data_IF_312493200728
#
_entry.id   IF_312493200728
#
_cell.length_a   1.000
_cell.length_b   1.000
_cell.length_c   1.000
_cell.angle_alpha   90.00
_cell.angle_beta   90.00
_cell.angle_gamma   90.00
#
_symmetry.space_group_name_H-M   'P 1'
#
loop_
_entity.id
_entity.type
_entity.pdbx_description
1 polymer ?
#
# COMPACT_ATOMS: atom_id res chain seq x y z
N UNK A 1 2.20 -10.87 26.24
CA UNK A 1 1.02 -11.95 25.52
C UNK A 1 1.91 -12.87 24.53
N UNK A 2 0.86 -13.85 24.19
CA UNK A 2 1.66 -14.89 23.36
C UNK A 2 1.31 -14.41 21.67
N UNK A 3 2.53 -14.58 21.00
CA UNK A 3 2.15 -14.05 19.95
C UNK A 3 0.71 -14.49 18.92
N UNK A 4 0.28 -15.98 19.09
CA UNK A 4 -0.63 -16.53 18.71
C UNK A 4 -1.81 -15.56 19.24
N UNK A 5 -2.08 -14.61 20.72
CA UNK A 5 -3.54 -13.86 21.14
C UNK A 5 -2.80 -12.18 20.49
N UNK A 6 -2.05 -12.10 20.19
CA UNK A 6 -1.74 -10.74 19.63
C UNK A 6 -2.24 -10.99 17.62
N UNK A 7 -2.15 -11.91 17.59
CA UNK A 7 -2.42 -12.59 15.93
C UNK A 7 -4.10 -12.11 15.69
N UNK A 8 -4.85 -13.19 16.68
CA UNK A 8 -6.31 -13.20 16.76
C UNK A 8 -7.03 -12.07 16.96
N UNK A 9 -6.56 -10.76 17.69
CA UNK A 9 -7.03 -9.39 17.84
C UNK A 9 -6.72 -8.30 16.71
N UNK A 10 -5.81 -8.81 16.25
CA UNK A 10 -5.33 -7.83 14.82
C UNK A 10 -6.35 -8.27 13.86
N UNK A 11 -6.26 -9.56 13.57
CA UNK A 11 -7.30 -10.11 12.75
C UNK A 11 -9.01 -9.93 12.87
N UNK A 12 -9.23 -10.09 13.74
CA UNK A 12 -10.46 -9.72 14.80
C UNK A 12 -10.90 -8.09 14.52
N UNK A 13 -10.07 -7.20 14.75
CA UNK A 13 -9.98 -6.02 14.43
C UNK A 13 -10.20 -5.50 12.73
N UNK A 14 -9.33 -6.26 12.15
CA UNK A 14 -9.67 -5.99 10.46
C UNK A 14 -10.68 -6.19 9.90
N UNK A 15 -11.15 -7.32 10.53
CA UNK A 15 -12.50 -8.00 9.81
C UNK A 15 -13.87 -6.79 10.51
N UNK A 16 -13.52 -6.24 12.06
CA UNK A 16 -15.00 -5.30 12.35
C UNK A 16 -14.34 -4.20 11.91
N UNK A 17 -13.49 -4.05 10.78
CA UNK A 17 -13.63 -2.50 9.69
C UNK A 17 -13.90 -2.70 8.27
N UNK A 18 -13.95 -3.80 7.86
CA UNK A 18 -14.84 -4.20 6.72
C UNK A 18 -15.86 -3.73 6.58
N UNK A 19 -16.37 -2.53 5.55
CA UNK A 19 -17.66 -2.52 5.03
C UNK A 19 -18.41 -3.32 5.14
N UNK A 20 -19.66 -3.33 6.14
CA UNK A 20 -21.03 -3.87 5.66
C UNK A 20 -21.49 -3.22 4.48
N UNK A 21 -21.90 -4.75 3.31
CA UNK A 21 -22.95 -4.12 2.08
C UNK A 21 -24.23 -4.17 2.50
N UNK A 22 -24.77 -2.96 2.33
CA UNK A 22 -25.74 -2.87 2.78
C UNK A 22 -26.46 -1.22 1.89
N UNK A 23 -27.37 -1.02 1.81
CA UNK A 23 -28.25 0.24 1.03
C UNK A 23 -27.93 1.61 1.58
N UNK A 24 -27.45 1.74 2.68
CA UNK A 24 -26.43 2.61 3.71
C UNK A 24 -26.09 3.88 3.41
N UNK A 25 -25.11 3.20 2.42
CA UNK A 25 -23.96 3.13 1.65
C UNK A 25 -23.96 4.25 0.07
N UNK A 26 -23.09 5.04 -0.14
CA UNK A 26 -23.08 5.32 -1.78
C UNK A 26 -21.90 5.35 -2.35
N UNK A 27 -21.68 5.12 -3.82
CA UNK A 27 -20.20 5.14 -4.42
C UNK A 27 -19.89 6.44 -3.88
N UNK A 28 -18.38 5.83 -3.47
CA UNK A 28 -17.15 6.34 -3.04
C UNK A 28 -16.89 6.68 -1.67
N UNK A 29 -17.98 5.83 -0.73
CA UNK A 29 -17.81 5.64 0.93
C UNK A 29 -17.08 4.62 1.43
N UNK A 30 -17.17 3.10 0.71
CA UNK A 30 -16.00 2.07 0.92
C UNK A 30 -14.87 2.26 0.41
N UNK A 31 -14.34 3.41 -0.38
CA UNK A 31 -12.80 3.51 -0.91
C UNK A 31 -12.81 3.80 -2.35
N UNK A 32 -11.76 5.52 -2.42
CA UNK A 32 -11.32 6.20 -3.20
C UNK A 32 -9.77 6.28 -3.08
N UNK A 33 -8.68 5.35 -4.05
CA UNK A 33 -7.43 4.79 -4.22
C UNK A 33 -6.91 5.70 -5.29
N UNK A 34 -5.87 6.40 -4.50
CA UNK A 34 -4.67 7.18 -5.88
C UNK A 34 -3.53 5.95 -5.62
N UNK A 35 -3.29 6.09 -7.01
CA UNK A 35 -2.29 5.35 -7.27
C UNK A 35 -1.40 6.16 -7.83
N UNK A 36 -0.16 6.52 -7.57
CA UNK A 36 1.32 7.07 -8.17
C UNK A 36 1.95 6.69 -8.72
N UNK A 37 2.23 6.47 -9.49
CA UNK A 37 2.98 5.26 -10.36
C UNK A 37 3.04 4.89 -11.94
N UNK A 38 3.52 4.08 -12.57
CA UNK A 38 3.79 3.78 -14.02
C UNK A 38 4.57 4.71 -14.87
N UNK A 39 5.37 4.25 -14.68
CA UNK A 39 6.22 4.58 -16.09
C UNK A 39 6.58 4.26 -17.47
N UNK A 40 7.34 4.79 -18.42
CA UNK A 40 7.27 3.73 -19.48
C UNK A 40 7.65 2.32 -19.51
N UNK A 41 8.47 1.82 -18.66
CA UNK A 41 8.80 0.54 -18.62
C UNK A 41 7.91 -0.46 -17.85
N UNK A 42 7.52 0.50 -16.93
CA UNK A 42 6.66 -0.35 -15.34
C UNK A 42 5.27 -0.03 -15.37
N UNK A 43 4.51 -0.43 -16.39
CA UNK A 43 2.90 -0.31 -16.32
C UNK A 43 2.35 -1.08 -15.46
N UNK A 44 2.76 -2.48 -15.47
CA UNK A 44 1.84 -3.89 -14.35
C UNK A 44 1.88 -3.29 -13.53
N UNK A 45 2.75 -2.70 -12.50
CA UNK A 45 2.76 -2.46 -10.93
C UNK A 45 1.81 -1.56 -10.68
N UNK A 46 1.54 0.00 -10.90
CA UNK A 46 0.20 0.65 -10.79
C UNK A 46 -1.52 -0.29 -11.04
N UNK A 47 -1.03 -0.83 -11.82
CA UNK A 47 -2.44 -1.99 -12.55
C UNK A 47 -2.38 -2.75 -11.17
N UNK A 48 -1.35 -3.52 -10.68
CA UNK A 48 -2.01 -4.59 -9.67
C UNK A 48 -2.27 -4.25 -8.26
N UNK A 49 -1.40 -2.54 -8.21
CA UNK A 49 -1.98 -1.95 -6.79
C UNK A 49 -3.33 -1.62 -7.11
N UNK A 50 -3.60 -1.01 -8.07
CA UNK A 50 -5.14 -0.63 -8.49
C UNK A 50 -6.20 -1.52 -8.55
N UNK A 51 -6.02 -2.42 -9.17
CA UNK A 51 -7.02 -3.53 -9.28
C UNK A 51 -6.91 -4.82 -8.01
N UNK A 52 -5.91 -4.85 -7.12
CA UNK A 52 -6.60 -5.96 -6.14
C UNK A 52 -7.07 -4.48 -5.42
N UNK A 53 -6.97 -3.68 -4.73
CA UNK A 53 -7.68 -2.38 -4.00
C UNK A 53 -8.98 -2.92 -4.58
N UNK A 54 -9.84 -2.49 -5.85
CA UNK A 54 -10.99 -2.70 -6.61
C UNK A 54 -11.40 -3.82 -6.31
N UNK A 55 -10.83 -5.05 -6.35
CA UNK A 55 -11.29 -6.84 -6.33
C UNK A 55 -11.27 -7.02 -4.76
N UNK A 56 -10.78 -6.21 -3.84
CA UNK A 56 -10.87 -6.43 -1.99
C UNK A 56 -12.36 -5.55 -1.72
N UNK A 57 -12.34 -4.80 -2.43
CA UNK A 57 -14.08 -3.62 -2.44
C UNK A 57 -13.80 -2.17 -2.41
N UNK A 58 -12.41 -1.31 -2.97
CA UNK A 58 -12.35 -0.24 -3.44
C UNK A 58 -13.69 -0.08 -4.23
N UNK A 59 -14.29 1.39 -4.01
CA UNK A 59 -15.18 1.47 -4.92
C UNK A 59 -15.12 2.58 -5.93
N UNK A 60 -13.55 3.23 -5.99
CA UNK A 60 -13.03 4.15 -7.27
C UNK A 60 -11.67 3.81 -7.10
N UNK A 61 -10.74 3.98 -7.85
CA UNK A 61 -8.96 3.14 -8.13
C UNK A 61 -8.85 4.91 -9.44
N UNK A 62 -8.18 5.95 -9.02
CA UNK A 62 -7.57 6.59 -9.38
C UNK A 62 -6.08 6.20 -10.17
N UNK A 63 -5.25 6.43 -10.80
CA UNK A 63 -3.94 5.81 -11.29
C UNK A 63 -3.56 7.31 -11.77
N UNK A 64 -2.46 7.91 -11.29
CA UNK A 64 -1.91 9.03 -11.95
C UNK A 64 -0.54 8.49 -12.33
N UNK A 65 -0.09 8.20 -14.01
CA UNK A 65 0.92 8.13 -14.29
C UNK A 65 1.79 9.14 -15.72
N UNK A 66 2.86 8.43 -15.71
CA UNK A 66 3.17 8.80 -16.82
C UNK A 66 2.10 8.82 -18.33
N UNK A 67 2.47 9.68 -19.34
CA UNK A 67 1.54 10.09 -20.41
C UNK A 67 1.51 9.00 -21.05
N UNK A 68 3.12 8.07 -21.36
CA UNK A 68 3.56 6.44 -21.96
C UNK A 68 3.15 5.77 -21.69
N UNK A 69 2.63 5.30 -20.07
CA UNK A 69 2.05 4.18 -19.26
C UNK A 69 0.61 4.52 -19.40
N UNK A 70 -0.07 5.23 -20.07
CA UNK A 70 -1.56 5.17 -19.74
C UNK A 70 -2.59 4.18 -20.74
N UNK A 71 -1.69 4.73 -21.75
CA UNK A 71 -2.84 3.43 -22.37
C UNK A 71 -2.20 1.99 -22.46
N UNK A 72 -1.17 1.68 -22.04
CA UNK A 72 -1.34 0.12 -21.32
C UNK A 72 -2.01 0.08 -20.52
N UNK A 73 -2.09 0.50 -19.45
CA UNK A 73 -2.58 0.59 -18.31
C UNK A 73 -3.97 0.74 -18.49
N UNK A 74 -5.13 1.63 -19.20
CA UNK A 74 -6.10 1.77 -19.12
C UNK A 74 -6.75 0.20 -20.54
N UNK A 75 -5.55 -0.24 -21.15
CA UNK A 75 -5.98 -1.54 -21.62
C UNK A 75 -6.18 -2.60 -20.87
N UNK A 76 -5.59 -3.12 -19.94
CA UNK A 76 -5.61 -3.79 -18.77
C UNK A 76 -6.77 -4.32 -18.22
N UNK A 77 -7.80 -2.90 -17.85
CA UNK A 77 -9.34 -2.57 -16.87
C UNK A 77 -9.68 -1.33 -17.35
N UNK A 78 -11.23 -1.72 -18.19
CA UNK A 78 -11.58 -0.22 -17.96
C UNK A 78 -12.77 0.42 -16.58
N UNK A 79 -12.07 -0.14 -15.14
CA UNK A 79 -12.68 -0.06 -13.93
C UNK A 79 -11.42 1.30 -13.54
N UNK A 80 -10.38 1.20 -13.83
CA UNK A 80 -9.43 2.23 -13.21
C UNK A 80 -9.45 3.68 -14.05
N UNK A 81 -9.42 4.48 -13.28
CA UNK A 81 -9.45 6.18 -14.07
C UNK A 81 -8.13 6.43 -13.92
N UNK A 82 -7.68 6.27 -15.28
CA UNK A 82 -6.06 6.53 -15.44
C UNK A 82 -5.65 8.04 -16.18
N UNK A 83 -5.12 8.84 -14.97
CA UNK A 83 -4.76 10.05 -15.43
C UNK A 83 -3.42 9.93 -16.30
N UNK A 84 -3.04 10.50 -17.32
CA UNK A 84 -1.57 10.95 -18.15
C UNK A 84 -1.00 12.23 -17.63
N UNK A 85 -0.80 12.38 -16.31
CA UNK A 85 -0.14 13.93 -15.79
C UNK A 85 0.84 14.43 -15.70
N UNK A 86 1.63 12.91 -15.05
CA UNK A 86 2.75 12.62 -13.58
C UNK A 86 4.01 13.24 -14.52
N UNK A 87 3.81 13.08 -16.00
CA UNK A 87 5.24 13.86 -16.43
C UNK A 87 4.66 15.31 -17.19
N UNK A 88 3.99 15.72 -16.92
CA UNK A 88 3.56 17.16 -17.60
C UNK A 88 4.23 17.84 -17.79
N UNK A 89 4.83 18.92 -18.35
CA UNK A 89 6.08 19.59 -18.80
C UNK A 89 5.73 20.94 -18.23
N UNK A 90 4.30 21.37 -17.96
CA UNK A 90 3.70 22.59 -16.83
C UNK A 90 4.18 22.64 -15.60
N UNK A 91 2.89 21.78 -15.38
CA UNK A 91 2.56 21.07 -13.90
C UNK A 91 1.71 20.24 -13.59
N UNK A 92 2.43 19.52 -12.92
CA UNK A 92 2.04 17.59 -12.99
C UNK A 92 1.11 17.75 -11.31
N UNK A 93 1.62 19.07 -10.64
CA UNK A 93 0.70 19.18 -9.29
C UNK A 93 -0.79 19.78 -9.15
N UNK A 94 -0.86 20.84 -10.32
CA UNK A 94 -1.99 21.38 -10.48
C UNK A 94 -2.89 20.69 -10.62
N UNK A 95 -2.28 19.45 -11.90
CA UNK A 95 -3.23 18.70 -12.35
C UNK A 95 -3.75 17.73 -11.81
N UNK A 96 -2.85 17.06 -10.71
CA UNK A 96 -3.46 16.19 -9.36
C UNK A 96 -3.97 16.63 -7.73
N UNK A 97 -3.74 17.87 -7.88
CA UNK A 97 -4.24 18.56 -6.47
C UNK A 97 -6.06 18.69 -6.21
N UNK A 98 -6.92 18.58 -7.49
CA UNK A 98 -7.94 18.82 -7.36
C UNK A 98 -8.48 17.43 -6.93
N UNK A 99 -7.46 16.22 -7.22
CA UNK A 99 -7.96 14.98 -6.77
C UNK A 99 -8.12 14.32 -5.50
N UNK A 100 -6.46 15.01 -4.87
CA UNK A 100 -6.42 14.93 -3.85
C UNK A 100 -7.38 14.72 -2.51
N UNK A 101 -8.51 15.73 -2.79
CA UNK A 101 -9.30 16.31 -1.96
C UNK A 101 -10.49 14.89 -1.62
N UNK A 102 -10.72 14.14 -2.98
CA UNK A 102 -11.37 13.12 -3.01
C UNK A 102 -10.80 11.86 -3.09
N UNK A 103 -9.69 11.64 -2.91
CA UNK A 103 -9.58 10.32 -2.54
C UNK A 103 -8.76 9.95 -1.05
N UNK A 104 -9.55 9.36 -0.45
CA UNK A 104 -9.13 8.89 1.02
C UNK A 104 -7.88 8.02 1.02
N UNK A 105 -6.71 7.54 0.78
CA UNK A 105 -5.59 7.04 0.85
C UNK A 105 -4.88 7.15 -0.89
N UNK A 106 -3.56 7.53 -0.67
CA UNK A 106 -2.49 7.65 -1.84
C UNK A 106 -1.29 6.50 -2.18
N UNK A 107 -1.57 5.40 -2.76
CA UNK A 107 -0.15 4.77 -3.06
C UNK A 107 0.60 5.57 -4.34
N UNK A 108 1.92 5.76 -3.40
CA UNK A 108 3.17 6.31 -4.50
C UNK A 108 4.11 5.19 -4.66
N UNK A 109 4.76 4.82 -5.47
CA UNK A 109 5.78 4.40 -6.14
C UNK A 109 5.45 2.92 -6.66
N UNK A 110 4.60 2.25 -7.30
CA UNK A 110 4.47 1.13 -7.75
C UNK A 110 4.74 1.58 -9.59
N UNK A 111 5.97 1.13 -10.01
CA UNK A 111 6.58 1.31 -11.16
C UNK A 111 6.57 2.88 -11.29
N UNK A 112 6.79 3.71 -10.74
CA UNK A 112 7.37 4.82 -10.54
C UNK A 112 8.55 5.59 -11.47
N UNK A 113 9.11 4.59 -11.74
CA UNK A 113 10.96 4.80 -12.18
C UNK A 113 11.31 5.29 -11.77
N UNK A 114 12.60 5.95 -12.16
CA UNK A 114 13.58 6.79 -11.40
C UNK A 114 14.23 7.68 -11.85
N UNK A 115 13.41 8.70 -12.71
CA UNK A 115 13.93 9.66 -13.39
C UNK A 115 13.51 11.45 -12.51
N UNK A 116 14.77 11.95 -12.92
CA UNK A 116 14.81 13.01 -11.53
C UNK A 116 13.25 13.99 -11.52
N UNK A 117 12.61 14.15 -12.29
CA UNK A 117 11.24 14.63 -12.95
C UNK A 117 10.55 14.09 -12.50
N UNK A 118 10.22 12.76 -12.48
CA UNK A 118 8.87 12.14 -11.92
C UNK A 118 9.46 12.18 -10.45
N UNK A 119 10.67 12.05 -9.87
CA UNK A 119 11.21 12.10 -8.22
C UNK A 119 10.86 13.59 -7.80
N UNK A 120 10.98 14.62 -8.58
CA UNK A 120 10.53 16.19 -7.72
C UNK A 120 9.80 16.48 -7.80
N UNK A 121 8.78 15.73 -8.78
CA UNK A 121 7.22 15.98 -8.90
C UNK A 121 6.58 15.00 -7.87
N UNK A 122 6.94 13.98 -7.52
CA UNK A 122 7.10 13.53 -6.27
C UNK A 122 7.27 13.70 -5.34
N UNK A 123 8.25 14.18 -4.48
CA UNK A 123 8.32 14.97 -3.75
C UNK A 123 7.27 16.30 -3.12
N UNK A 124 7.07 17.10 -4.06
CA UNK A 124 6.34 18.22 -4.21
C UNK A 124 4.54 17.14 -3.59
N UNK A 125 4.32 16.71 -4.59
CA UNK A 125 3.04 16.11 -4.08
C UNK A 125 3.05 15.30 -2.69
N UNK A 126 3.88 14.92 -1.98
CA UNK A 126 4.01 14.03 -0.98
C UNK A 126 3.69 15.24 0.06
N UNK A 127 4.20 17.08 0.02
CA UNK A 127 4.21 17.87 0.57
C UNK A 127 2.88 18.43 0.34
N UNK A 128 2.60 18.29 -0.44
CA UNK A 128 1.02 18.95 -0.82
C UNK A 128 0.03 17.75 0.40
N UNK A 129 -0.08 16.51 -0.31
CA UNK A 129 -0.53 15.25 0.72
C UNK A 129 0.19 15.90 2.08
N UNK A 130 0.53 16.08 2.64
CA UNK A 130 1.12 16.33 3.89
C UNK A 130 0.35 17.55 4.18
N UNK A 131 0.44 18.89 3.47
CA UNK A 131 -0.41 19.83 3.88
C UNK A 131 -2.62 19.56 4.20
N UNK A 132 -3.04 18.49 3.44
CA UNK A 132 -4.32 17.90 3.70
C UNK A 132 -4.47 16.27 4.46
N UNK A 133 -3.44 15.96 4.89
CA UNK A 133 -3.22 15.42 6.37
C UNK A 133 -3.76 13.85 5.34
N UNK A 134 -3.08 13.40 4.50
CA UNK A 134 -3.95 12.85 3.25
C UNK A 134 -2.81 11.34 3.62
N UNK A 135 -3.40 10.23 4.23
CA UNK A 135 -2.77 9.01 4.35
C UNK A 135 -2.35 8.37 3.25
N UNK A 136 -0.90 7.90 3.33
CA UNK A 136 -0.20 7.41 2.38
C UNK A 136 0.26 5.81 2.86
N UNK A 137 0.54 5.19 1.10
CA UNK A 137 1.23 4.33 1.44
C UNK A 137 2.61 4.20 0.25
N UNK A 138 3.53 4.15 0.54
CA UNK A 138 4.77 4.23 -0.04
C UNK A 138 5.77 3.21 -0.21
N UNK A 139 5.81 2.18 -1.17
CA UNK A 139 5.91 1.14 -1.71
C UNK A 139 7.50 1.61 -3.09
N UNK A 140 8.31 0.63 -3.35
CA UNK A 140 8.96 0.32 -4.23
C UNK A 140 10.06 1.49 -4.80
N UNK A 141 9.87 2.52 -5.83
CA UNK A 141 10.50 3.54 -6.31
C UNK A 141 10.57 4.77 -5.66
N UNK A 142 9.18 4.55 -4.55
CA UNK A 142 9.11 5.61 -3.42
C UNK A 142 10.07 5.32 -2.17
N UNK A 143 10.36 4.25 -2.35
CA UNK A 143 11.26 3.87 -0.92
C UNK A 143 12.86 4.15 -1.09
N UNK A 144 12.81 3.48 -2.72
CA UNK A 144 14.14 4.36 -3.47
C UNK A 144 14.51 6.15 -3.10
N UNK A 145 13.11 7.12 -3.42
CA UNK A 145 13.61 8.45 -2.84
C UNK A 145 13.58 8.46 -1.67
N UNK A 146 12.93 7.58 -0.47
CA UNK A 146 13.36 8.40 0.50
C UNK A 146 14.63 7.53 0.79
N UNK A 147 15.25 6.79 0.05
CA UNK A 147 16.80 6.28 0.52
C UNK A 147 18.02 7.23 0.33
N UNK A 148 17.24 8.25 -0.35
CA UNK A 148 17.91 9.78 -0.74
C UNK A 148 17.73 10.67 0.15
N UNK A 149 16.22 11.13 0.40
CA UNK A 149 16.20 11.96 1.65
C UNK A 149 14.55 11.20 2.51
N UNK A 150 15.46 11.14 3.45
CA UNK A 150 14.26 10.53 4.54
C UNK A 150 13.28 11.67 4.97
N UNK A 151 14.29 12.83 5.36
CA UNK A 151 13.46 13.95 5.92
C UNK A 151 11.92 14.05 5.11
N UNK A 152 11.72 13.60 4.07
CA UNK A 152 10.58 14.10 3.16
C UNK A 152 8.96 13.02 3.68
N UNK A 153 9.63 12.27 4.92
CA UNK A 153 8.41 11.52 5.50
C UNK A 153 8.46 11.91 6.95
N UNK A 154 10.01 12.69 6.97
CA UNK A 154 9.77 12.44 8.98
C UNK A 154 8.49 13.24 9.70
N UNK A 155 7.95 12.88 10.36
CA UNK A 155 6.54 12.93 10.77
C UNK A 155 5.75 13.08 9.89
N UNK A 156 5.16 12.11 9.27
CA UNK A 156 4.44 12.01 8.37
C UNK A 156 3.26 11.28 9.18
N UNK A 157 2.03 12.63 9.45
CA UNK A 157 0.89 11.80 9.77
C UNK A 157 0.55 10.72 9.02
N UNK A 158 0.37 9.56 9.33
CA UNK A 158 -0.57 7.95 9.26
C UNK A 158 0.54 8.19 7.28
N UNK A 159 1.57 7.86 7.68
CA UNK A 159 2.36 7.36 6.23
C UNK A 159 2.70 5.57 6.69
N UNK A 160 2.51 4.80 5.60
CA UNK A 160 2.61 3.56 5.53
C UNK A 160 4.02 3.42 4.42
N UNK A 161 5.21 3.06 5.16
CA UNK A 161 6.39 1.90 4.36
C UNK A 161 6.24 0.53 3.78
N UNK A 162 6.42 0.20 2.88
CA UNK A 162 6.34 -1.31 2.54
C UNK A 162 7.65 -2.19 2.19
N UNK A 163 9.12 -1.20 2.68
CA UNK A 163 10.00 -2.23 2.49
C UNK A 163 10.15 -3.32 2.47
N UNK A 164 10.68 -4.22 0.89
CA UNK A 164 11.32 -5.18 1.47
C UNK A 164 12.94 -5.40 2.33
N UNK A 165 13.26 -6.44 2.11
CA UNK A 165 14.98 -6.43 3.36
C UNK A 165 15.55 -5.42 2.24
N UNK A 166 15.72 -5.69 0.99
CA UNK A 166 17.01 -4.89 0.36
C UNK A 166 16.64 -3.21 0.61
N UNK A 167 15.64 -2.80 0.22
CA UNK A 167 14.51 -1.86 0.48
C UNK A 167 14.58 -1.32 1.73
N UNK A 168 14.56 -1.95 2.93
CA UNK A 168 14.91 -1.58 4.38
C UNK A 168 16.24 -1.60 4.86
N UNK A 169 16.92 -2.28 4.17
CA UNK A 169 18.50 -1.74 4.61
C UNK A 169 18.73 -0.80 4.01
N UNK A 170 18.74 -0.41 2.86
CA UNK A 170 19.00 0.78 2.19
C UNK A 170 18.59 2.09 2.43
N UNK A 171 17.33 1.94 3.05
CA UNK A 171 16.91 3.54 3.81
C UNK A 171 17.40 3.31 5.41
N UNK A 172 17.64 1.99 5.86
CA UNK A 172 17.73 1.63 7.58
C UNK A 172 18.93 1.89 8.44
N UNK A 173 19.92 1.01 7.13
CA UNK A 173 20.84 0.55 7.22
C UNK A 173 21.27 -0.43 7.74
N UNK A 174 22.07 -1.44 7.61
CA UNK A 174 22.56 -2.63 8.27
C UNK A 174 22.90 -2.39 9.86
N UNK A 175 23.11 -1.78 10.39
CA UNK A 175 23.42 -2.12 11.83
C UNK A 175 22.15 -1.55 12.61
N UNK A 176 21.78 -2.33 12.76
CA UNK A 176 20.24 -2.44 14.24
C UNK A 176 20.52 -1.67 15.07
N UNK A 177 21.40 -0.73 15.58
CA UNK A 177 21.72 0.34 16.47
C UNK A 177 21.11 1.81 15.71
N UNK A 178 21.36 1.47 14.71
CA UNK A 178 21.64 2.73 13.08
C UNK A 178 19.99 2.64 13.01
N UNK A 179 19.70 1.48 12.52
CA UNK A 179 18.07 1.12 12.10
C UNK A 179 17.41 1.90 13.17
N UNK A 180 17.19 1.22 14.51
CA UNK A 180 16.29 1.44 16.06
C UNK A 180 16.27 2.68 16.21
N UNK A 181 17.41 3.68 15.40
CA UNK A 181 17.56 4.36 15.92
C UNK A 181 16.65 5.53 15.05
N UNK A 182 17.26 5.26 13.68
CA UNK A 182 16.34 5.96 12.33
C UNK A 182 15.01 5.91 12.28
N UNK A 183 14.19 4.87 12.96
CA UNK A 183 13.20 4.14 12.85
C UNK A 183 12.26 5.42 14.27
N UNK A 184 13.18 5.44 15.45
CA UNK A 184 12.73 6.61 16.31
C UNK A 184 12.98 8.16 15.59
N UNK A 185 13.39 8.18 14.89
CA UNK A 185 14.13 9.55 13.87
C UNK A 185 12.63 10.24 13.15
N UNK A 186 11.95 9.03 12.40
CA UNK A 186 11.35 9.10 11.37
C UNK A 186 10.15 9.63 11.64
N UNK A 187 9.61 9.38 13.53
CA UNK A 187 8.20 9.74 13.94
C UNK A 187 7.83 8.99 14.13
N UNK A 188 6.46 9.00 15.10
CA UNK A 188 5.76 7.69 15.86
C UNK A 188 4.50 7.80 14.71
N UNK A 189 4.19 8.47 14.11
CA UNK A 189 2.93 8.47 13.25
C UNK A 189 3.29 7.80 11.74
N UNK A 190 4.01 7.56 11.66
CA UNK A 190 4.72 6.72 10.63
C UNK A 190 5.46 5.04 10.62
N UNK A 191 4.30 4.45 10.21
CA UNK A 191 4.12 2.73 10.20
C UNK A 191 5.28 2.59 8.88
N UNK A 192 5.82 0.99 9.45
CA UNK A 192 6.85 0.78 8.46
C UNK A 192 6.45 -1.24 8.04
N UNK A 193 6.13 -1.51 7.26
CA UNK A 193 5.41 -3.04 6.89
C UNK A 193 6.87 -3.50 6.53
N UNK A 194 8.35 -3.98 6.76
CA UNK A 194 8.66 -4.99 6.42
C UNK A 194 8.53 -6.70 6.29
N UNK A 195 8.50 -6.22 4.42
CA UNK A 195 8.37 -7.24 4.15
C UNK A 195 9.30 -8.80 3.86
N UNK A 196 8.87 -9.88 4.29
CA UNK A 196 9.84 -10.72 4.35
C UNK A 196 9.82 -12.37 4.81
N UNK A 197 10.08 -13.39 4.68
CA UNK A 197 9.26 -14.34 5.29
C UNK A 197 8.35 -14.30 6.32
N UNK A 198 8.80 -13.89 7.73
CA UNK A 198 7.92 -13.08 8.60
C UNK A 198 7.60 -11.59 8.38
N UNK A 199 6.67 -10.89 7.64
CA UNK A 199 6.42 -9.77 7.68
C UNK A 199 6.61 -8.98 9.45
N UNK A 200 7.42 -7.41 9.69
CA UNK A 200 7.42 -6.86 10.56
C UNK A 200 6.96 -5.80 10.75
N UNK A 201 6.23 -5.32 11.72
CA UNK A 201 5.20 -3.66 11.09
C UNK A 201 5.85 -3.32 12.66
N UNK A 202 6.37 -2.03 12.59
CA UNK A 202 7.25 -1.04 13.56
C UNK A 202 5.97 -0.04 13.11
N UNK A 203 5.51 0.12 14.54
CA UNK A 203 4.74 1.55 14.57
C UNK A 203 4.60 2.05 15.91
N UNK A 204 4.71 3.51 16.35
CA UNK A 204 5.23 4.16 17.52
C UNK A 204 4.67 5.16 18.24
N UNK A 205 3.59 4.68 19.38
CA UNK A 205 3.59 5.66 20.35
C UNK A 205 4.40 5.72 21.62
N UNK A 206 5.31 6.11 22.16
CA UNK A 206 5.78 6.13 23.33
C UNK A 206 6.41 5.00 24.05
N UNK A 207 6.05 3.57 24.34
CA UNK A 207 6.50 2.81 24.65
C UNK A 207 6.84 1.13 23.49
N UNK A 208 8.25 1.18 23.41
CA UNK A 208 8.69 0.06 22.86
C UNK A 208 7.97 -0.39 21.26
N UNK A 209 8.63 -0.04 20.10
CA UNK A 209 8.63 -0.89 18.90
C UNK A 209 7.46 -1.87 18.93
N UNK A 210 6.01 -1.68 18.97
CA UNK A 210 5.36 -2.47 18.61
C UNK A 210 5.38 -3.60 17.50
N UNK A 211 6.29 -4.11 17.46
CA UNK A 211 6.67 -5.32 16.42
C UNK A 211 5.29 -6.87 16.60
N UNK A 212 5.17 -6.61 15.69
CA UNK A 212 3.53 -7.77 14.84
C UNK A 212 4.34 -8.52 13.50
N UNK A 213 4.38 -9.87 13.80
CA UNK A 213 5.32 -10.47 13.40
C UNK A 213 3.88 -10.77 12.15
N UNK A 214 3.90 -11.18 10.77
CA UNK A 214 2.65 -12.18 9.76
C UNK A 214 3.15 -13.17 9.14
N UNK A 215 3.43 -14.19 9.67
CA UNK A 215 3.62 -15.65 8.78
C UNK A 215 2.68 -16.04 8.16
N UNK A 216 3.42 -16.94 6.67
CA UNK A 216 2.73 -17.19 5.38
C UNK A 216 3.05 -17.04 4.72
N UNK A 217 2.34 -18.02 3.64
CA UNK A 217 2.31 -17.76 2.30
C UNK A 217 3.27 -18.65 1.77
N UNK A 218 3.80 -18.64 0.27
CA UNK A 218 3.95 -20.01 -0.05
C UNK A 218 5.75 -19.56 -0.34
N UNK A 219 6.86 -20.69 -1.13
CA UNK A 219 7.87 -20.20 -1.76
C UNK A 219 7.33 -19.77 -2.99
N UNK A 220 6.32 -19.20 -3.56
CA UNK A 220 6.55 -18.97 -5.16
C UNK A 220 6.69 -17.26 -4.80
N UNK A 221 7.32 -16.58 -5.43
CA UNK A 221 7.48 -15.21 -5.43
C UNK A 221 7.26 -14.49 -6.76
N UNK A 222 5.87 -14.30 -7.35
CA UNK A 222 6.04 -13.69 -8.95
C UNK A 222 6.08 -12.24 -8.27
N UNK A 223 6.52 -11.66 -9.79
CA UNK A 223 6.36 -10.47 -9.71
C UNK A 223 4.75 -9.68 -9.73
N UNK A 224 4.62 -8.51 -9.25
CA UNK A 224 3.29 -7.81 -8.79
C UNK A 224 2.97 -8.23 -7.64
N UNK A 225 3.42 -8.83 -6.50
CA UNK A 225 2.55 -9.28 -5.30
C UNK A 225 3.13 -8.16 -3.74
N UNK A 226 4.02 -7.33 -4.15
CA UNK A 226 4.29 -6.22 -3.63
C UNK A 226 3.35 -4.79 -4.05
N UNK A 227 3.07 -4.51 -5.51
CA UNK A 227 2.17 -3.89 -5.80
C UNK A 227 0.82 -4.55 -5.38
N UNK A 228 0.28 -5.77 -5.34
CA UNK A 228 -1.26 -6.08 -4.60
C UNK A 228 -1.14 -5.74 -3.17
N UNK A 229 -0.35 -6.05 -1.75
CA UNK A 229 0.21 -5.57 -1.16
C UNK A 229 -0.49 -4.39 -0.52
N UNK A 230 1.00 -3.50 -1.69
CA UNK A 230 0.14 -1.90 -1.40
C UNK A 230 -0.98 -1.40 -2.13
N UNK A 231 -2.22 -2.07 -2.91
CA UNK A 231 -3.44 -2.00 -2.90
C UNK A 231 -4.40 -1.91 -1.63
N UNK A 232 -4.16 -3.62 -1.38
CA UNK A 232 -5.00 -3.61 0.10
C UNK A 232 -4.74 -2.92 1.13
N UNK A 233 -2.96 -3.04 1.18
CA UNK A 233 -2.85 -2.01 2.29
C UNK A 233 -3.90 -0.34 2.19
N UNK A 234 -3.14 0.19 1.27
CA UNK A 234 -4.89 1.28 1.08
C UNK A 234 -5.98 1.29 1.19
N UNK A 235 -6.35 0.30 0.89
CA UNK A 235 -7.64 0.24 1.12
C UNK A 235 -7.89 -0.03 2.72
N UNK A 236 -7.90 -1.01 3.18
CA UNK A 236 -7.65 -1.42 4.43
C UNK A 236 -7.42 -0.32 5.57
N UNK A 237 -6.68 0.68 4.84
CA UNK A 237 -6.33 1.52 5.59
C UNK A 237 -7.08 2.78 6.01
N UNK A 238 -7.94 2.95 4.48
CA UNK A 238 -8.86 3.54 4.51
C UNK A 238 -10.71 3.00 5.48
N UNK A 239 -10.27 1.63 5.71
CA UNK A 239 -11.44 1.24 6.06
C UNK A 239 -10.95 1.33 7.82
N UNK A 240 -9.89 1.12 8.72
CA UNK A 240 -9.57 1.44 9.61
C UNK A 240 -9.56 2.59 9.89
N UNK A 241 -9.55 3.94 9.37
CA UNK A 241 -9.80 5.16 9.67
C UNK A 241 -10.93 5.43 9.54
N UNK A 242 -11.98 4.83 8.90
CA UNK A 242 -13.24 5.32 8.84
C UNK A 242 -13.98 4.25 10.13
N UNK A 243 -13.35 3.53 10.68
CA UNK A 243 -13.68 2.83 12.01
C UNK A 243 -13.15 3.58 12.92
N UNK A 244 -12.32 4.42 12.93
CA UNK A 244 -12.05 4.97 13.84
C UNK A 244 -11.09 4.38 14.84
N UNK A 245 -10.10 3.54 14.14
CA UNK A 245 -9.47 2.25 14.84
C UNK A 245 -7.89 3.32 15.42
N UNK A 246 -7.64 3.02 17.06
CA UNK A 246 -6.10 3.87 17.13
C UNK A 246 -5.26 3.48 16.86
N UNK A 247 -5.10 2.20 16.12
CA UNK A 247 -4.11 1.71 15.50
C UNK A 247 -4.27 1.56 14.27
N UNK A 248 -4.53 2.18 13.23
CA UNK A 248 -5.40 2.21 12.21
C UNK A 248 -4.50 1.80 11.08
N UNK A 249 -3.25 2.37 10.63
CA UNK A 249 -2.58 2.00 9.98
C UNK A 249 -1.23 0.74 10.09
N UNK A 250 -1.41 0.24 11.48
CA UNK A 250 -0.48 -0.66 11.81
C UNK A 250 -1.75 -1.96 12.03
N UNK A 251 -3.04 -1.69 11.85
CA UNK A 251 -4.09 -2.94 12.06
C UNK A 251 -4.15 -2.85 10.35
N UNK A 252 -4.14 -2.30 9.29
CA UNK A 252 -4.14 -1.97 7.93
C UNK A 252 -2.93 -2.91 7.37
N UNK A 253 -1.56 -2.48 7.89
CA UNK A 253 -0.62 -2.80 7.76
C UNK A 253 -0.58 -4.97 8.00
N UNK A 254 -1.34 -5.05 8.92
CA UNK A 254 -1.56 -6.32 9.21
C UNK A 254 -2.06 -6.88 8.79
N UNK A 255 -3.49 -6.89 8.47
CA UNK A 255 -4.92 -7.32 7.68
C UNK A 255 -3.90 -7.11 6.20
N UNK A 256 -3.50 -6.64 5.41
CA UNK A 256 -2.76 -6.43 4.02
C UNK A 256 -1.53 -7.77 3.88
N UNK A 257 -1.70 -7.41 5.14
CA UNK A 257 0.58 -8.69 4.72
C UNK A 257 -0.48 -10.09 5.38
N UNK A 258 -1.86 -10.11 6.07
CA UNK A 258 -1.89 -11.46 6.72
C UNK A 258 -2.73 -11.95 4.94
N UNK A 259 -3.56 -11.06 5.04
CA UNK A 259 -4.67 -11.52 3.50
C UNK A 259 -3.41 -11.96 2.05
N UNK A 260 -2.79 -11.07 2.02
CA UNK A 260 -1.76 -11.70 0.56
C UNK A 260 -0.96 -12.66 0.88
N UNK A 261 -0.65 -12.67 2.23
CA UNK A 261 0.06 -14.25 2.74
C UNK A 261 -0.97 -15.51 2.41
N UNK A 262 -1.37 -15.31 2.72
CA UNK A 262 -2.92 -16.57 2.54
C UNK A 262 -3.78 -16.50 0.89
N UNK A 263 -4.08 -15.32 0.76
CA UNK A 263 -3.74 -15.23 -0.90
C UNK A 263 -2.88 -15.78 -1.85
N UNK A 264 -1.42 -15.88 -1.48
CA UNK A 264 -0.32 -16.30 -2.26
C UNK A 264 -0.61 -17.68 -2.13
N UNK A 265 -0.41 -18.09 -0.46
CA UNK A 265 -0.49 -19.51 -0.18
C UNK A 265 -1.54 -20.52 -1.13
N UNK A 266 -3.12 -20.09 -0.68
CA UNK A 266 -4.04 -20.67 -1.31
C UNK A 266 -3.93 -20.54 -2.54
N UNK A 267 -3.70 -19.25 -3.97
CA UNK A 267 -3.34 -19.47 -5.48
C UNK A 267 -2.40 -20.92 -5.30
N UNK A 268 -1.08 -20.84 -4.42
CA UNK A 268 0.14 -21.58 -4.82
C UNK A 268 -0.37 -22.98 -5.21
N UNK A 269 -1.33 -23.54 -4.13
CA UNK A 269 -1.91 -24.71 -3.74
C UNK A 269 -2.89 -25.08 -5.17
N UNK A 270 -3.27 -23.82 -5.87
CA UNK A 270 -4.24 -24.27 -7.10
C UNK A 270 -3.25 -24.51 -8.29
N UNK A 271 -1.82 -24.06 -8.68
CA UNK A 271 -1.04 -23.43 -9.34
C UNK A 271 -0.05 -24.01 -9.29
N UNK A 272 0.78 -24.43 -8.15
CA UNK A 272 2.18 -24.26 -8.44
C UNK A 272 3.16 -23.11 -8.47
N UNK A 273 4.09 -24.05 -9.72
CA UNK A 273 5.05 -23.23 -9.96
C UNK A 273 4.81 -21.98 -10.94
N UNK A 274 3.41 -22.47 -11.39
CA UNK A 274 3.10 -21.20 -12.79
C UNK A 274 2.45 -20.03 -12.42
N UNK A 275 2.25 -20.27 -11.15
CA UNK A 275 1.20 -19.31 -10.60
C UNK A 275 2.03 -17.74 -10.55
N UNK A 276 0.77 -16.90 -11.11
CA UNK A 276 1.66 -15.50 -11.60
C UNK A 276 0.83 -14.52 -10.08
N UNK A 277 1.33 -13.01 -10.64
CA UNK A 277 0.20 -11.77 -9.90
C UNK A 277 -1.31 -11.89 -10.03
N UNK A 278 -1.40 -11.91 -11.35
CA UNK A 278 -2.86 -12.12 -11.85
C UNK A 278 -3.66 -13.45 -11.47
N UNK A 279 -3.00 -14.50 -11.34
CA UNK A 279 -3.88 -15.63 -10.77
C UNK A 279 -4.07 -15.35 -9.39
N UNK A 280 -3.58 -14.50 -8.18
CA UNK A 280 -3.51 -14.14 -7.00
C UNK A 280 -4.77 -13.05 -7.81
N UNK A 281 -4.68 -12.24 -8.36
CA UNK A 281 -6.45 -11.11 -8.21
C UNK A 281 -7.33 -12.08 -8.98
N UNK A 282 -7.17 -13.22 -9.28
CA UNK A 282 -8.22 -14.42 -9.67
C UNK A 282 -8.96 -14.86 -8.21
N UNK A 283 -8.12 -14.66 -7.41
CA UNK A 283 -8.53 -15.60 -5.92
C UNK A 283 -8.27 -14.95 -5.23
N UNK A 284 -8.65 -13.30 -5.48
CA UNK A 284 -8.82 -12.50 -4.12
C UNK A 284 -10.43 -12.42 -3.24
N UNK A 285 -11.31 -12.92 -3.97
CA UNK A 285 -12.60 -12.93 -3.66
C UNK A 285 -12.73 -14.03 -2.87
N UNK A 286 -12.47 -15.31 -3.16
CA UNK A 286 -12.47 -16.46 -2.28
C UNK A 286 -11.94 -16.57 -0.99
N UNK A 287 -10.30 -16.18 -1.10
CA UNK A 287 -9.54 -15.93 0.08
C UNK A 287 -10.30 -14.75 0.78
N UNK A 288 -10.99 -13.77 0.56
CA UNK A 288 -11.26 -12.47 1.19
C UNK A 288 -12.59 -12.83 2.02
N UNK A 289 -13.75 -13.72 1.52
CA UNK A 289 -14.94 -14.26 1.82
C UNK A 289 -14.37 -15.40 3.00
N UNK A 290 -13.29 -16.24 2.89
CA UNK A 290 -13.10 -17.07 3.47
C UNK A 290 -12.58 -16.50 4.61
N UNK A 291 -11.55 -15.45 4.90
CA UNK A 291 -10.90 -14.77 6.24
C UNK A 291 -11.24 -13.60 6.29
N UNK A 292 -12.13 -12.68 5.93
CA UNK A 292 -12.61 -11.10 6.39
C UNK A 292 -14.06 -10.83 6.16
N UNK A 293 -14.55 -11.16 5.02
CA UNK A 293 -15.95 -11.15 5.12
C UNK A 293 -16.53 -11.40 6.47
N UNK A 294 -17.85 -10.73 6.57
CA UNK A 294 -18.96 -10.95 7.72
C UNK A 294 -19.95 -11.95 7.19
N UNK A 295 -19.63 -13.11 8.18
CA UNK A 295 -20.35 -14.37 7.63
C UNK A 295 -21.82 -14.27 9.11
#
# INVERSE_FOLDING_TARGET
MSTISADNDYLNRIRHCVPVLNNDLYKGQAGRIGVVGGSFEYTGAPYFAGISALKVGADLVHVFCTEAAAIPIKSYSPELMVHPVLDNPIDPINLIEPWLERLHVIIIGPGLGRQPETFATVEKLIGHCRRLNKPLVLDADALYLLSQNIDIIKNYPGAILTPNAVEFVRIFGTDKTMSDKLLNEIGADVTILQKGTDDIIYSGSNKLNTMVSVSGGSGRRCGGQGDILSGCTALFYWWTLRAKESEAAKIASYGASFFVKHLNSETFKLLGRSMTANDMIQNIHTVFDEHLEHK
#
